data_IF_581023333738
#
_entry.id   IF_581023333738
#
_cell.length_a   1.000
_cell.length_b   1.000
_cell.length_c   1.000
_cell.angle_alpha   90.00
_cell.angle_beta   90.00
_cell.angle_gamma   90.00
#
_symmetry.space_group_name_H-M   'P 1'
#
loop_
_entity.id
_entity.type
_entity.pdbx_description
1 polymer ?
#
# COMPACT_ATOMS: atom_id res chain seq x y z
N UNK A 1 -10.31 -22.39 -5.51
CA UNK A 1 -8.75 -22.25 -4.98
C UNK A 1 -8.60 -21.18 -4.13
N UNK A 2 -7.75 -21.59 -3.19
CA UNK A 2 -7.01 -20.56 -2.00
C UNK A 2 -6.07 -18.99 -2.76
N UNK A 3 -6.31 -18.61 -1.87
CA UNK A 3 -5.19 -17.13 -2.13
C UNK A 3 -3.96 -17.48 -2.43
N UNK A 4 -3.34 -18.80 -1.87
CA UNK A 4 -1.77 -18.87 -2.05
C UNK A 4 -2.23 -19.54 -3.78
N UNK A 5 -3.02 -20.51 -4.30
CA UNK A 5 -3.03 -21.54 -5.28
C UNK A 5 -2.48 -19.94 -6.43
N UNK A 6 -3.86 -19.13 -6.55
CA UNK A 6 -4.17 -18.13 -7.31
C UNK A 6 -2.60 -17.37 -7.15
N UNK A 7 -1.53 -16.67 -6.66
CA UNK A 7 -0.50 -16.51 -6.95
C UNK A 7 0.33 -17.11 -7.18
N UNK A 8 0.10 -18.54 -7.23
CA UNK A 8 1.37 -19.01 -7.78
C UNK A 8 1.00 -19.36 -9.24
N UNK A 9 -0.14 -19.14 -9.51
CA UNK A 9 -0.50 -19.14 -10.95
C UNK A 9 -0.80 -17.90 -11.95
N UNK A 10 -0.85 -16.44 -11.33
CA UNK A 10 -1.11 -15.39 -11.82
C UNK A 10 0.12 -14.62 -11.56
N UNK A 11 0.61 -14.50 -10.43
CA UNK A 11 2.46 -14.38 -10.69
C UNK A 11 3.21 -14.33 -11.61
N UNK A 12 3.20 -15.51 -12.31
CA UNK A 12 4.51 -15.59 -13.42
C UNK A 12 3.72 -14.83 -14.72
N UNK A 13 2.58 -14.72 -14.93
CA UNK A 13 1.90 -14.40 -16.05
C UNK A 13 2.29 -12.66 -15.91
N UNK A 14 1.76 -12.14 -14.33
CA UNK A 14 2.13 -10.41 -14.59
C UNK A 14 3.49 -9.94 -14.87
N UNK A 15 4.62 -11.27 -14.07
CA UNK A 15 6.09 -11.04 -14.23
C UNK A 15 6.26 -10.82 -15.57
N UNK A 16 5.62 -12.00 -16.29
CA UNK A 16 5.97 -12.05 -17.80
C UNK A 16 6.19 -10.71 -18.59
N UNK A 17 4.09 -9.61 -17.96
CA UNK A 17 4.25 -8.89 -18.74
C UNK A 17 5.05 -7.63 -18.57
N UNK A 18 5.13 -7.34 -16.76
CA UNK A 18 6.34 -6.82 -16.95
C UNK A 18 7.42 -6.58 -17.34
N UNK A 19 8.13 -7.39 -17.78
CA UNK A 19 9.55 -8.08 -18.19
C UNK A 19 9.38 -7.72 -19.52
N UNK A 20 8.27 -8.19 -20.36
CA UNK A 20 7.84 -7.56 -21.55
C UNK A 20 7.99 -6.17 -22.14
N UNK A 21 7.04 -5.20 -20.99
CA UNK A 21 6.63 -4.15 -21.04
C UNK A 21 8.18 -3.51 -20.93
N UNK A 22 8.86 -3.43 -19.37
CA UNK A 22 10.55 -3.39 -20.13
C UNK A 22 11.42 -3.50 -20.74
N UNK A 23 11.67 -4.89 -21.27
CA UNK A 23 12.43 -4.54 -22.76
C UNK A 23 12.11 -4.01 -23.63
N UNK A 24 10.37 -3.89 -24.03
CA UNK A 24 10.32 -2.90 -25.35
C UNK A 24 10.60 -0.98 -24.52
N UNK A 25 10.45 -0.95 -23.66
CA UNK A 25 10.58 -0.22 -23.33
C UNK A 25 12.20 0.48 -23.91
N UNK A 26 12.96 -0.45 -23.11
CA UNK A 26 14.33 -0.26 -23.31
C UNK A 26 14.83 -0.64 -25.00
N UNK A 27 14.47 -1.03 -25.66
CA UNK A 27 14.52 -1.76 -27.11
C UNK A 27 13.33 -1.89 -27.88
N UNK A 28 12.99 -0.02 -28.43
CA UNK A 28 11.47 -0.19 -29.13
C UNK A 28 11.33 -1.08 -30.58
N UNK A 29 12.77 -1.39 -30.68
CA UNK A 29 12.15 -2.37 -31.91
C UNK A 29 12.41 -3.84 -31.86
N UNK A 30 11.74 -4.03 -30.09
CA UNK A 30 11.58 -5.47 -29.66
C UNK A 30 10.84 -6.10 -30.02
N UNK A 31 9.27 -5.57 -30.36
CA UNK A 31 8.00 -5.75 -30.65
C UNK A 31 7.46 -4.61 -31.30
N UNK A 32 6.70 -4.60 -32.36
CA UNK A 32 5.97 -3.39 -32.81
C UNK A 32 4.32 -3.64 -31.51
N UNK A 33 3.94 -2.47 -31.98
CA UNK A 33 2.44 -1.75 -31.19
C UNK A 33 1.68 -3.54 -31.64
N UNK A 34 1.23 -3.97 -32.49
CA UNK A 34 0.29 -5.01 -32.64
C UNK A 34 0.90 -6.19 -32.02
N UNK A 35 2.03 -6.54 -31.76
CA UNK A 35 2.96 -7.89 -31.67
C UNK A 35 2.58 -7.46 -29.45
N UNK A 36 3.17 -6.43 -29.15
CA UNK A 36 3.33 -6.64 -27.79
C UNK A 36 1.72 -6.38 -26.96
N UNK A 37 0.77 -5.59 -28.00
CA UNK A 37 -0.72 -5.83 -28.15
C UNK A 37 -1.66 -7.43 -27.82
N UNK A 38 -0.69 -8.17 -29.04
CA UNK A 38 -1.14 -10.01 -28.60
C UNK A 38 -0.44 -10.42 -27.84
N UNK A 39 0.65 -10.60 -27.57
CA UNK A 39 1.57 -11.38 -25.97
C UNK A 39 0.68 -10.30 -25.08
N UNK A 40 0.44 -9.36 -24.99
CA UNK A 40 -0.22 -8.75 -23.52
C UNK A 40 -1.30 -9.34 -23.54
N UNK A 41 -1.80 -9.31 -24.50
CA UNK A 41 -3.80 -9.92 -24.54
C UNK A 41 -3.58 -11.41 -24.24
N UNK A 42 -2.70 -12.48 -24.63
CA UNK A 42 -2.93 -13.78 -24.40
C UNK A 42 -2.38 -13.87 -22.35
N UNK A 43 -1.48 -12.91 -22.20
CA UNK A 43 -1.07 -12.81 -20.85
C UNK A 43 -1.93 -12.54 -20.05
N UNK A 44 -2.77 -11.31 -20.16
CA UNK A 44 -4.36 -11.35 -19.72
C UNK A 44 -5.14 -12.20 -19.80
N UNK A 45 -5.67 -12.81 -20.66
CA UNK A 45 -6.36 -14.02 -20.78
C UNK A 45 -5.85 -15.04 -20.08
N UNK A 46 -4.73 -15.19 -20.25
CA UNK A 46 -4.48 -16.56 -19.04
C UNK A 46 -4.48 -16.40 -17.80
N UNK A 47 -4.05 -15.37 -17.23
CA UNK A 47 -4.64 -14.38 -16.25
C UNK A 47 -5.80 -14.67 -15.51
N UNK A 48 -6.59 -14.69 -16.80
CA UNK A 48 -7.79 -14.62 -16.13
C UNK A 48 -8.70 -15.79 -15.41
N UNK A 49 -9.16 -15.56 -14.05
CA UNK A 49 -9.74 -16.85 -13.10
C UNK A 49 -11.25 -16.32 -12.84
N UNK A 50 -12.11 -15.15 -12.97
CA UNK A 50 -13.00 -14.73 -12.30
C UNK A 50 -13.43 -13.05 -12.99
N UNK A 51 -14.61 -12.83 -13.63
CA UNK A 51 -14.85 -12.00 -13.83
C UNK A 51 -16.37 -11.93 -12.98
N UNK A 52 -16.68 -10.35 -12.44
CA UNK A 52 -17.29 -9.69 -11.74
C UNK A 52 -18.41 -9.21 -12.56
N UNK A 53 -19.81 -9.22 -12.05
CA UNK A 53 -20.99 -8.49 -13.13
C UNK A 53 -22.24 -8.63 -12.36
N UNK A 54 -22.95 -7.68 -12.71
CA UNK A 54 -23.71 -7.36 -11.56
C UNK A 54 -23.72 -8.01 -10.00
N UNK A 55 -22.55 -7.48 -9.66
CA UNK A 55 -22.41 -7.42 -7.84
C UNK A 55 -21.68 -9.38 -7.73
N UNK A 56 -22.01 -9.93 -8.52
CA UNK A 56 -21.06 -11.45 -8.73
C UNK A 56 -20.13 -11.97 -9.25
N UNK A 57 -19.62 -13.37 -8.74
CA UNK A 57 -17.88 -13.20 -8.84
C UNK A 57 -18.80 -14.49 -10.02
N UNK A 58 -17.91 -14.76 -11.39
CA UNK A 58 -18.16 -15.99 -12.26
C UNK A 58 -16.67 -16.62 -12.66
N UNK A 59 -16.79 -17.59 -12.07
CA UNK A 59 -15.37 -18.02 -12.58
C UNK A 59 -15.47 -18.71 -13.59
N UNK A 60 -14.39 -18.85 -14.30
CA UNK A 60 -13.93 -19.22 -15.67
C UNK A 60 -12.57 -19.51 -15.68
N UNK A 61 -11.84 -19.46 -14.60
CA UNK A 61 -10.40 -19.76 -14.89
C UNK A 61 -10.28 -21.57 -15.26
N UNK A 62 -11.03 -22.25 -14.75
CA UNK A 62 -11.12 -23.86 -15.23
C UNK A 62 -10.83 -23.92 -16.44
N UNK A 63 -12.06 -23.02 -17.47
CA UNK A 63 -11.77 -22.99 -19.08
C UNK A 63 -10.78 -22.68 -19.40
N UNK A 64 -9.86 -21.49 -18.78
CA UNK A 64 -8.80 -21.21 -19.38
C UNK A 64 -6.97 -21.82 -18.97
N UNK A 65 -7.71 -23.21 -18.14
CA UNK A 65 -6.59 -23.62 -17.61
C UNK A 65 -5.65 -24.41 -18.76
N UNK A 66 -6.31 -24.64 -20.14
CA UNK A 66 -5.09 -25.63 -21.09
C UNK A 66 -4.60 -24.29 -21.45
N UNK A 67 -5.01 -22.91 -21.90
CA UNK A 67 -4.38 -21.98 -23.08
C UNK A 67 -3.73 -21.26 -21.91
N UNK A 68 -3.83 -21.19 -20.35
CA UNK A 68 -2.78 -20.69 -19.17
C UNK A 68 -1.56 -21.41 -19.38
N UNK A 69 -1.76 -22.99 -19.62
CA UNK A 69 -0.12 -24.05 -19.07
C UNK A 69 0.50 -23.66 -20.60
N UNK A 70 -0.19 -23.45 -21.86
CA UNK A 70 0.13 -23.34 -22.92
C UNK A 70 1.20 -22.07 -22.68
N UNK A 71 0.57 -21.04 -23.02
CA UNK A 71 0.97 -19.63 -22.46
C UNK A 71 2.36 -19.81 -21.93
N UNK A 72 1.75 -20.00 -20.79
CA UNK A 72 3.25 -19.88 -19.64
C UNK A 72 4.19 -21.08 -20.37
N UNK A 73 3.94 -22.13 -20.77
CA UNK A 73 5.01 -23.12 -21.05
C UNK A 73 5.77 -22.37 -22.27
N UNK A 74 5.15 -21.39 -23.42
CA UNK A 74 6.06 -21.01 -24.32
C UNK A 74 6.21 -19.40 -24.06
N UNK A 75 5.79 -18.80 -23.34
CA UNK A 75 6.36 -17.40 -23.07
C UNK A 75 7.52 -17.28 -21.84
N UNK A 76 7.18 -18.37 -20.97
CA UNK A 76 8.23 -18.09 -19.60
C UNK A 76 9.49 -17.97 -19.44
N UNK A 77 10.06 -19.31 -21.13
CA UNK A 77 11.30 -19.26 -21.13
C UNK A 77 12.14 -18.13 -21.83
N UNK A 78 11.43 -17.53 -22.33
CA UNK A 78 11.80 -15.98 -22.97
C UNK A 78 11.65 -15.00 -22.16
N UNK A 79 10.48 -14.87 -21.81
CA UNK A 79 10.47 -13.74 -20.67
C UNK A 79 11.19 -13.60 -19.57
N UNK A 80 11.27 -14.71 -19.04
CA UNK A 80 11.49 -15.15 -17.36
C UNK A 80 13.01 -15.96 -17.18
N UNK A 81 13.23 -15.88 -18.37
CA UNK A 81 15.03 -16.58 -18.27
C UNK A 81 16.29 -15.18 -18.34
N UNK A 82 17.13 -16.02 -17.99
CA UNK A 82 18.40 -15.20 -17.59
C UNK A 82 18.85 -14.30 -18.32
N UNK A 83 18.61 -14.75 -20.07
CA UNK A 83 19.13 -14.02 -21.34
C UNK A 83 18.30 -12.81 -21.33
N UNK A 84 19.12 -11.70 -22.09
CA UNK A 84 18.00 -11.05 -22.73
C UNK A 84 17.16 -11.18 -23.46
N UNK A 85 16.03 -10.40 -23.45
CA UNK A 85 14.47 -10.73 -24.47
C UNK A 85 15.22 -10.35 -25.60
N UNK A 86 15.13 -11.16 -26.98
CA UNK A 86 15.61 -10.79 -28.22
C UNK A 86 14.33 -11.06 -29.19
N UNK A 87 14.16 -10.62 -29.86
CA UNK A 87 13.06 -10.35 -31.46
C UNK A 87 13.11 -11.86 -32.08
N UNK A 88 14.10 -11.84 -32.15
CA UNK A 88 13.94 -13.89 -33.35
C UNK A 88 13.66 -14.82 -32.07
N UNK A 89 13.72 -14.74 -30.73
CA UNK A 89 12.98 -15.60 -29.76
C UNK A 89 11.67 -15.68 -29.91
N UNK A 90 11.41 -14.21 -29.54
CA UNK A 90 9.70 -13.91 -29.50
C UNK A 90 8.82 -13.81 -30.90
N UNK A 91 9.82 -13.90 -32.10
CA UNK A 91 8.74 -13.67 -33.33
C UNK A 91 8.17 -15.33 -34.03
N UNK A 92 8.69 -16.56 -33.70
CA UNK A 92 8.34 -17.65 -33.87
C UNK A 92 7.51 -18.07 -32.98
N UNK A 93 7.18 -17.65 -31.58
CA UNK A 93 5.73 -17.79 -30.58
C UNK A 93 4.41 -16.71 -31.13
N UNK A 94 4.74 -15.31 -31.72
CA UNK A 94 3.69 -15.34 -32.57
C UNK A 94 2.55 -15.54 -33.45
N UNK A 95 3.51 -16.51 -34.22
CA UNK A 95 2.81 -17.02 -35.45
C UNK A 95 1.34 -17.44 -35.79
N UNK A 96 1.45 -18.26 -33.98
CA UNK A 96 -0.01 -18.71 -33.79
C UNK A 96 -0.82 -18.24 -32.19
N UNK A 97 0.10 -17.23 -32.09
CA UNK A 97 -0.17 -16.92 -30.96
C UNK A 97 -2.03 -16.15 -30.84
N UNK A 98 -1.76 -15.12 -31.92
CA UNK A 98 -3.12 -14.38 -32.14
C UNK A 98 -4.21 -14.90 -32.24
N UNK A 99 -3.72 -16.25 -32.95
CA UNK A 99 -5.06 -16.95 -33.71
C UNK A 99 -5.98 -17.82 -32.99
N UNK A 100 -5.03 -18.17 -31.73
CA UNK A 100 -5.57 -19.00 -30.26
C UNK A 100 -6.16 -18.20 -29.30
N UNK A 101 -5.11 -16.54 -29.07
CA UNK A 101 -5.84 -15.74 -28.11
C UNK A 101 -7.36 -15.45 -28.70
N UNK A 102 -7.49 -15.46 -29.89
CA UNK A 102 -8.46 -14.45 -30.21
C UNK A 102 -9.61 -15.74 -30.28
N UNK A 103 -9.51 -17.11 -30.70
CA UNK A 103 -9.96 -17.89 -30.49
C UNK A 103 -10.49 -18.75 -29.35
N UNK A 104 -10.05 -18.64 -28.80
CA UNK A 104 -10.08 -18.84 -26.74
C UNK A 104 -11.39 -17.82 -26.40
N UNK A 105 -10.58 -16.34 -26.52
CA UNK A 105 -11.58 -15.40 -26.22
C UNK A 105 -12.95 -15.40 -26.78
N UNK A 106 -13.01 -16.15 -27.92
CA UNK A 106 -14.42 -15.69 -28.73
C UNK A 106 -15.33 -17.11 -27.97
N UNK A 107 -14.69 -18.32 -27.66
CA UNK A 107 -15.67 -19.57 -26.40
C UNK A 107 -15.68 -19.28 -25.22
N UNK A 108 -14.61 -18.48 -24.86
CA UNK A 108 -15.05 -18.02 -23.92
C UNK A 108 -16.44 -17.00 -23.41
N UNK A 109 -16.61 -16.04 -24.41
CA UNK A 109 -17.65 -15.04 -24.59
C UNK A 109 -18.92 -15.89 -24.44
N UNK A 110 -18.55 -17.14 -26.04
CA UNK A 110 -19.91 -17.81 -26.30
C UNK A 110 -20.27 -18.61 -25.03
N UNK A 111 -19.41 -19.39 -24.48
CA UNK A 111 -19.59 -20.30 -23.40
C UNK A 111 -20.43 -19.74 -22.21
N UNK A 112 -19.73 -18.44 -22.11
CA UNK A 112 -20.51 -17.58 -20.76
C UNK A 112 -21.43 -16.23 -20.99
N UNK A 113 -22.13 -16.62 -21.49
CA UNK A 113 -23.45 -15.56 -22.60
C UNK A 113 -24.29 -15.60 -21.86
N UNK A 114 -24.55 -16.42 -21.00
CA UNK A 114 -25.47 -16.60 -20.09
C UNK A 114 -25.55 -16.47 -19.01
N UNK A 115 -24.06 -15.44 -18.18
CA UNK A 115 -24.13 -15.15 -17.38
C UNK A 115 -23.46 -14.54 -17.52
N UNK A 116 -21.82 -13.61 -18.38
CA UNK A 116 -21.33 -12.75 -18.49
C UNK A 116 -21.95 -12.20 -19.42
N UNK A 117 -21.93 -10.45 -20.03
CA UNK A 117 -22.02 -9.54 -21.27
C UNK A 117 -20.40 -9.92 -21.91
N UNK A 118 -20.32 -10.10 -23.37
CA UNK A 118 -18.83 -9.98 -23.52
C UNK A 118 -18.12 -8.49 -23.04
N UNK A 119 -18.97 -7.55 -22.75
CA UNK A 119 -18.19 -6.20 -22.55
C UNK A 119 -17.77 -6.39 -20.99
N UNK A 120 -18.09 -6.93 -20.13
CA UNK A 120 -17.36 -7.68 -18.93
C UNK A 120 -16.26 -8.10 -18.53
N UNK A 121 -16.50 -9.32 -19.53
CA UNK A 121 -15.03 -9.90 -19.55
C UNK A 121 -14.06 -8.99 -20.65
N UNK A 122 -14.21 -7.99 -21.68
CA UNK A 122 -13.40 -7.67 -22.17
C UNK A 122 -12.58 -6.26 -21.37
N UNK A 123 -13.61 -5.89 -20.88
CA UNK A 123 -13.12 -4.63 -19.79
C UNK A 123 -12.09 -5.53 -18.30
N UNK A 124 -12.20 -6.86 -18.35
CA UNK A 124 -11.34 -7.41 -17.38
C UNK A 124 -9.98 -7.51 -17.79
N UNK A 125 -10.17 -8.01 -19.07
CA UNK A 125 -9.32 -8.09 -19.90
C UNK A 125 -7.98 -7.14 -19.89
N UNK A 126 -8.64 -5.94 -20.84
CA UNK A 126 -8.35 -5.18 -21.27
C UNK A 126 -7.58 -3.62 -20.64
N UNK A 127 -8.85 -3.41 -19.45
CA UNK A 127 -8.17 -2.36 -18.28
C UNK A 127 -7.73 -2.99 -17.27
N UNK A 128 -6.59 -2.09 -16.95
CA UNK A 128 -5.57 -2.64 -15.26
C UNK A 128 -6.11 -1.59 -14.22
N UNK A 129 -6.81 -2.07 -13.00
CA UNK A 129 -6.93 -1.17 -12.64
C UNK A 129 -5.55 -0.68 -11.60
N UNK A 130 -5.30 0.77 -10.96
CA UNK A 130 -4.34 1.33 -10.43
C UNK A 130 -4.24 1.12 -9.10
N UNK A 131 -3.28 0.31 -8.36
CA UNK A 131 -3.48 0.32 -6.69
C UNK A 131 -2.29 0.99 -6.00
N UNK A 132 -2.19 1.88 -5.14
CA UNK A 132 -1.01 2.77 -4.77
C UNK A 132 -1.12 2.39 -3.37
N UNK A 133 0.26 1.68 -2.59
CA UNK A 133 0.98 1.20 -1.81
C UNK A 133 1.93 2.64 -1.23
N UNK A 134 1.08 3.04 0.01
CA UNK A 134 2.39 3.66 0.46
C UNK A 134 3.00 3.38 2.12
N UNK A 135 4.23 3.76 1.39
CA UNK A 135 5.18 2.89 2.93
C UNK A 135 5.13 3.57 4.20
N UNK A 136 5.65 3.50 5.12
CA UNK A 136 6.03 4.54 6.48
C UNK A 136 7.68 4.86 6.13
N UNK A 137 7.38 5.42 7.55
CA UNK A 137 8.91 6.32 7.11
C UNK A 137 9.01 8.05 7.68
N UNK A 138 8.37 8.41 8.63
CA UNK A 138 7.85 9.71 8.75
C UNK A 138 8.01 10.65 7.59
N UNK A 139 8.49 11.93 8.25
CA UNK A 139 8.84 13.09 6.97
C UNK A 139 9.49 12.31 5.50
N UNK A 140 9.68 11.13 5.40
CA UNK A 140 10.50 10.72 3.83
C UNK A 140 9.17 10.43 3.22
N UNK A 141 8.04 10.11 3.98
CA UNK A 141 6.42 9.94 3.01
C UNK A 141 6.04 10.94 2.36
N UNK A 142 6.24 12.55 2.51
CA UNK A 142 6.25 13.86 2.05
C UNK A 142 6.11 13.65 0.58
N UNK A 143 6.99 12.93 -0.26
CA UNK A 143 7.70 12.48 -2.05
C UNK A 143 6.25 12.19 -2.39
N UNK A 144 5.57 11.27 -1.84
CA UNK A 144 4.12 10.90 -2.04
C UNK A 144 3.01 11.92 -2.68
N UNK A 145 3.10 12.74 -1.88
CA UNK A 145 2.46 13.94 -2.19
C UNK A 145 2.65 14.39 -3.92
N UNK A 146 4.25 14.74 -4.39
CA UNK A 146 4.40 15.24 -5.79
C UNK A 146 4.21 13.79 -6.57
N UNK A 147 4.16 12.58 -6.08
CA UNK A 147 3.64 11.37 -7.14
C UNK A 147 2.34 11.11 -7.31
N UNK A 148 1.83 11.36 -5.88
CA UNK A 148 0.15 11.49 -6.15
C UNK A 148 -0.38 12.66 -7.28
N UNK A 149 0.20 13.94 -7.36
CA UNK A 149 0.16 14.79 -8.29
C UNK A 149 0.59 14.50 -9.62
N UNK A 150 1.66 14.12 -10.14
CA UNK A 150 2.00 13.62 -10.97
C UNK A 150 1.10 12.25 -11.85
N UNK A 151 0.47 11.34 -11.29
CA UNK A 151 -0.19 10.39 -11.32
C UNK A 151 -1.77 11.22 -11.67
N UNK A 152 -2.12 11.79 -11.28
CA UNK A 152 -3.50 12.66 -11.60
C UNK A 152 -3.34 13.06 -12.88
N UNK A 153 -2.47 13.90 -12.70
CA UNK A 153 -1.72 14.85 -14.22
C UNK A 153 -2.05 13.56 -15.76
N UNK A 154 -1.57 12.61 -15.15
CA UNK A 154 -1.80 11.38 -16.09
C UNK A 154 -2.68 11.06 -16.65
N UNK A 155 -3.74 11.05 -15.43
CA UNK A 155 -4.79 10.47 -15.63
C UNK A 155 -5.15 9.13 -14.80
N UNK A 156 -3.57 8.50 -14.29
CA UNK A 156 -3.37 7.43 -13.94
C UNK A 156 -4.21 7.61 -12.05
N UNK A 157 -5.90 7.17 -11.79
CA UNK A 157 -6.35 7.45 -10.20
C UNK A 157 -6.21 5.80 -9.92
N UNK A 158 -5.36 6.11 -8.80
CA UNK A 158 -5.82 4.67 -7.95
C UNK A 158 -7.30 4.18 -7.86
N UNK A 159 -7.83 3.24 -7.71
CA UNK A 159 -8.90 2.74 -7.29
C UNK A 159 -8.46 1.86 -6.20
N UNK A 160 -7.80 2.00 -5.48
CA UNK A 160 -7.69 1.35 -3.68
C UNK A 160 -6.00 1.82 -3.39
N UNK A 161 -6.18 2.54 -2.38
CA UNK A 161 -5.16 2.44 -1.42
C UNK A 161 -5.03 2.11 -0.07
N UNK A 162 -3.66 1.79 -0.22
CA UNK A 162 -3.33 1.31 0.76
C UNK A 162 -2.07 1.80 1.39
N UNK A 163 -2.29 2.16 3.10
CA UNK A 163 -0.84 3.06 3.50
C UNK A 163 -0.70 2.02 5.03
N UNK A 164 0.53 2.70 5.55
CA UNK A 164 1.57 2.50 6.46
C UNK A 164 1.70 4.00 7.19
N UNK A 165 1.74 3.81 8.45
CA UNK A 165 2.11 5.55 9.20
C UNK A 165 1.38 6.87 8.57
N UNK A 166 2.96 7.39 7.90
CA UNK A 166 2.27 8.50 7.25
C UNK A 166 2.10 7.92 6.06
N UNK A 167 2.54 6.84 5.17
CA UNK A 167 1.33 6.75 3.94
C UNK A 167 0.27 6.47 3.88
N UNK A 168 -0.26 6.07 5.54
CA UNK A 168 -1.75 6.09 5.92
C UNK A 168 -2.40 7.37 5.96
N UNK A 169 -2.09 8.15 6.58
CA UNK A 169 -2.30 9.77 6.34
C UNK A 169 -2.58 10.20 5.66
N UNK A 170 -1.38 10.39 4.35
CA UNK A 170 -1.28 10.54 2.84
C UNK A 170 -2.32 9.71 2.03
N UNK A 171 -2.78 8.83 2.34
CA UNK A 171 -3.69 7.18 1.76
C UNK A 171 -5.27 8.14 1.70
N UNK A 172 -5.36 8.47 3.14
CA UNK A 172 -6.54 9.08 3.88
C UNK A 172 -7.10 10.43 3.06
N UNK A 173 -6.16 11.21 2.67
CA UNK A 173 -6.19 12.48 1.88
C UNK A 173 -6.47 12.17 0.66
N UNK A 174 -5.72 11.32 -0.08
CA UNK A 174 -5.83 10.98 -1.52
C UNK A 174 -7.17 10.72 -1.61
N UNK A 175 -7.38 9.13 -0.56
CA UNK A 175 -8.89 8.74 -1.15
C UNK A 175 -10.59 9.89 -0.64
N UNK A 176 -10.51 10.81 -0.33
CA UNK A 176 -11.50 11.54 0.56
C UNK A 176 -11.75 12.55 -1.35
N UNK A 177 -10.60 12.64 -2.01
CA UNK A 177 -10.64 13.34 -2.95
C UNK A 177 -11.01 12.60 -4.27
N UNK A 178 -11.67 12.58 -4.72
CA UNK A 178 -12.12 12.28 -6.23
C UNK A 178 -11.14 12.59 -7.62
N UNK A 179 -10.42 14.03 -7.63
CA UNK A 179 -9.32 14.76 -8.32
C UNK A 179 -8.08 15.14 -6.88
N UNK A 180 -7.00 14.47 -7.10
CA UNK A 180 -5.91 14.97 -6.37
C UNK A 180 -5.51 16.37 -6.74
N UNK A 181 -5.49 17.37 -5.50
CA UNK A 181 -5.26 18.47 -5.44
C UNK A 181 -3.88 18.86 -4.46
N UNK A 182 -2.78 19.46 -5.66
CA UNK A 182 -1.74 19.05 -4.58
C UNK A 182 -1.42 20.49 -4.37
N UNK A 183 -2.07 21.68 -4.20
CA UNK A 183 -2.13 22.81 -3.93
C UNK A 183 -2.94 22.94 -2.08
N UNK A 184 -4.19 22.39 -2.47
CA UNK A 184 -4.81 21.44 -1.31
C UNK A 184 -3.75 20.64 -0.17
N UNK A 185 -2.97 20.37 -0.32
CA UNK A 185 -2.63 19.25 0.38
C UNK A 185 -1.31 20.18 0.90
N UNK A 186 -0.37 20.88 0.15
CA UNK A 186 0.09 22.04 0.58
C UNK A 186 -0.13 23.38 1.35
N UNK A 187 -1.06 23.55 1.30
CA UNK A 187 -2.20 24.17 2.18
C UNK A 187 -2.68 23.75 3.77
N UNK A 188 -2.98 22.35 3.48
CA UNK A 188 -3.05 21.84 4.78
C UNK A 188 -1.86 21.40 5.64
N UNK A 189 -0.56 21.17 5.15
CA UNK A 189 0.60 20.90 5.92
C UNK A 189 0.65 22.51 6.49
N UNK A 190 0.79 23.88 5.60
CA UNK A 190 0.94 25.13 6.17
C UNK A 190 -0.17 25.18 7.29
N UNK A 191 -1.04 24.62 7.30
CA UNK A 191 -2.22 25.16 8.47
C UNK A 191 -1.62 24.37 9.60
N UNK A 192 -0.76 23.13 9.44
CA UNK A 192 0.04 22.00 10.80
C UNK A 192 0.96 23.21 11.68
N UNK A 193 0.83 23.04 12.55
CA UNK A 193 1.96 22.67 14.13
C UNK A 193 1.98 21.64 14.95
N UNK A 194 3.38 21.74 15.16
CA UNK A 194 3.42 20.59 16.18
C UNK A 194 3.12 20.66 17.32
N UNK A 195 2.40 22.33 17.58
CA UNK A 195 1.52 22.14 19.43
C UNK A 195 0.27 21.30 19.09
N UNK A 196 -0.09 21.67 17.24
CA UNK A 196 -1.50 20.92 17.57
C UNK A 196 -1.69 19.44 17.35
N UNK A 197 -0.22 18.90 16.66
CA UNK A 197 -0.06 17.51 16.32
C UNK A 197 0.06 16.90 17.68
N UNK A 198 1.34 17.53 18.51
CA UNK A 198 2.14 16.41 19.25
C UNK A 198 2.06 17.38 21.00
N UNK A 199 1.92 16.63 21.55
CA UNK A 199 1.99 17.07 23.26
C UNK A 199 2.71 16.03 23.71
N UNK A 200 3.43 16.41 24.70
CA UNK A 200 4.14 15.47 25.70
C UNK A 200 2.98 15.55 26.88
N UNK A 201 2.38 14.77 26.65
CA UNK A 201 1.43 14.19 27.92
C UNK A 201 1.42 12.71 28.28
N UNK A 202 1.88 12.90 30.16
CA UNK A 202 2.01 11.27 30.56
C UNK A 202 0.52 10.90 30.76
N UNK A 203 -0.35 10.27 29.99
CA UNK A 203 -1.53 9.89 29.89
C UNK A 203 -1.81 8.47 29.63
N UNK A 204 -2.62 7.63 30.80
CA UNK A 204 -3.17 6.14 30.75
C UNK A 204 -2.76 6.22 29.27
N UNK A 205 -2.87 4.79 29.04
CA UNK A 205 -2.97 3.98 27.94
C UNK A 205 -3.67 3.25 27.63
N UNK A 206 -4.98 3.35 27.03
CA UNK A 206 -5.72 2.28 26.92
C UNK A 206 -6.18 1.37 25.46
N UNK A 207 -5.14 2.00 24.41
CA UNK A 207 -5.22 0.78 23.55
C UNK A 207 -4.04 0.61 22.55
N UNK A 208 -3.28 1.98 22.40
CA UNK A 208 -1.88 2.00 22.08
C UNK A 208 -0.74 1.70 23.27
N UNK A 209 0.10 1.78 22.83
CA UNK A 209 1.77 1.84 23.75
C UNK A 209 1.82 2.78 23.77
N UNK A 210 2.57 3.19 25.43
CA UNK A 210 3.31 4.53 26.49
C UNK A 210 4.18 5.03 24.99
N UNK A 211 4.05 6.71 24.83
CA UNK A 211 5.36 6.97 24.21
C UNK A 211 5.47 8.30 25.04
N UNK A 212 7.09 9.26 24.09
CA UNK A 212 7.27 10.30 24.41
C UNK A 212 6.34 11.61 23.80
N UNK A 213 5.71 11.52 22.58
CA UNK A 213 4.59 12.14 22.79
C UNK A 213 3.30 11.62 22.02
N UNK A 214 2.16 12.36 22.44
CA UNK A 214 0.60 11.82 21.85
C UNK A 214 0.12 12.78 21.13
N UNK A 215 0.01 11.69 19.47
CA UNK A 215 -1.06 12.02 18.30
C UNK A 215 -1.90 12.64 18.62
N UNK A 216 -2.20 14.12 18.23
CA UNK A 216 -3.71 14.49 17.99
C UNK A 216 -4.22 14.66 16.83
N UNK A 217 -4.37 14.14 15.86
CA UNK A 217 -4.72 13.68 14.71
C UNK A 217 -5.92 14.94 14.22
N UNK A 218 -7.06 14.16 15.06
CA UNK A 218 -8.11 15.25 15.11
C UNK A 218 -8.24 16.34 15.34
N UNK A 219 -7.29 17.14 16.11
CA UNK A 219 -6.74 18.72 16.32
C UNK A 219 -5.65 19.28 15.48
N UNK A 220 -5.83 18.36 14.30
CA UNK A 220 -4.11 18.92 13.29
C UNK A 220 -5.37 18.89 11.76
N UNK A 221 -5.58 17.81 11.80
CA UNK A 221 -6.68 17.40 10.43
C UNK A 221 -8.19 17.05 10.84
N UNK A 222 -8.57 16.82 11.63
CA UNK A 222 -10.18 16.43 12.46
C UNK A 222 -11.34 16.89 10.91
N UNK A 223 -10.78 18.36 10.84
CA UNK A 223 -11.54 19.04 10.09
C UNK A 223 -12.12 18.56 8.47
N UNK A 224 -11.33 17.97 7.88
CA UNK A 224 -11.11 17.47 6.39
C UNK A 224 -11.75 16.22 6.89
N UNK A 225 -11.73 15.23 7.81
CA UNK A 225 -12.51 14.21 7.50
C UNK A 225 -14.25 14.08 8.46
N UNK A 226 -14.76 15.44 8.43
CA UNK A 226 -15.74 15.56 9.64
C UNK A 226 -15.62 15.29 10.72
N UNK A 227 -14.71 15.35 11.13
CA UNK A 227 -14.21 15.19 12.74
C UNK A 227 -13.78 16.34 13.44
N UNK A 228 -14.76 16.97 13.86
CA UNK A 228 -14.40 18.47 15.04
C UNK A 228 -13.56 17.88 16.36
N UNK A 229 -12.86 18.56 16.63
CA UNK A 229 -11.51 18.52 17.73
C UNK A 229 -12.71 17.89 19.15
N UNK A 230 -13.73 18.78 19.50
CA UNK A 230 -13.80 18.18 20.09
C UNK A 230 -15.67 17.53 20.17
N UNK A 231 -15.36 17.01 19.21
CA UNK A 231 -16.96 16.24 19.09
C UNK A 231 -16.68 14.74 19.30
N UNK A 232 -17.79 14.19 20.07
CA UNK A 232 -18.00 13.14 20.25
C UNK A 232 -18.66 12.31 19.24
N UNK A 233 -19.30 12.71 18.08
CA UNK A 233 -19.63 12.03 16.87
C UNK A 233 -18.09 11.70 16.23
N UNK A 234 -18.71 10.07 15.71
CA UNK A 234 -17.03 9.53 14.61
C UNK A 234 -17.06 10.66 13.21
N UNK A 235 -16.12 10.90 13.01
CA UNK A 235 -15.50 11.12 11.50
C UNK A 235 -16.21 10.07 10.69
N UNK A 236 -15.75 10.62 9.40
CA UNK A 236 -16.05 9.53 8.44
C UNK A 236 -15.25 8.24 8.80
N UNK A 237 -15.68 7.25 8.63
CA UNK A 237 -14.92 5.98 8.72
C UNK A 237 -14.47 5.20 6.98
N UNK A 238 -13.82 4.56 7.52
CA UNK A 238 -13.19 3.64 6.19
C UNK A 238 -14.16 3.12 4.99
N UNK A 239 -15.10 2.88 5.52
CA UNK A 239 -16.27 2.73 4.42
C UNK A 239 -16.47 3.54 3.55
N UNK A 240 -16.52 4.99 4.16
CA UNK A 240 -17.32 6.48 3.86
C UNK A 240 -16.63 6.92 2.59
N UNK A 241 -15.27 6.01 2.72
CA UNK A 241 -13.91 6.85 2.35
C UNK A 241 -14.33 6.95 0.14
N UNK A 242 -14.79 7.86 -0.65
CA UNK A 242 -14.74 7.57 -2.23
C UNK A 242 -13.87 6.40 -2.85
N UNK A 243 -12.52 6.54 -2.75
CA UNK A 243 -11.77 5.40 -3.00
C UNK A 243 -11.30 4.30 -1.81
N UNK A 244 -11.83 3.28 -2.17
CA UNK A 244 -11.74 2.13 -0.61
C UNK A 244 -10.28 2.26 -0.28
N UNK A 245 -10.06 2.34 0.73
CA UNK A 245 -8.32 2.36 1.83
C UNK A 245 -8.36 1.36 2.76
N UNK A 246 -7.56 0.67 2.21
CA UNK A 246 -6.68 -0.60 3.87
C UNK A 246 -5.65 0.29 4.69
N UNK A 247 -5.67 0.25 6.19
CA UNK A 247 -4.61 0.82 6.51
C UNK A 247 -3.90 -0.22 7.55
N UNK A 248 -2.38 -0.51 7.36
CA UNK A 248 -1.79 -1.81 8.02
C UNK A 248 -1.55 -1.12 9.16
N UNK A 249 -1.65 -1.89 10.35
CA UNK A 249 -1.29 -1.41 11.69
C UNK A 249 -0.90 -2.71 12.57
N UNK A 250 -0.04 -2.92 13.19
CA UNK A 250 0.69 -4.25 14.25
C UNK A 250 -0.16 -4.22 15.65
N UNK A 251 -0.80 -5.28 16.10
CA UNK A 251 -1.49 -5.64 16.79
C UNK A 251 -0.29 -6.63 17.87
N UNK A 252 -0.43 -6.27 19.28
CA UNK A 252 0.16 -6.67 20.13
C UNK A 252 -0.40 -8.23 20.62
N UNK A 253 0.00 -9.33 20.63
CA UNK A 253 -0.66 -10.55 21.12
C UNK A 253 -1.07 -10.46 22.94
N UNK A 254 -1.54 -10.52 23.42
CA UNK A 254 -2.46 -10.87 24.87
C UNK A 254 -1.33 -11.90 25.76
N UNK A 255 -0.88 -11.90 26.81
CA UNK A 255 0.27 -12.70 27.41
C UNK A 255 1.63 -13.07 26.65
N UNK A 256 1.89 -12.40 25.89
CA UNK A 256 3.48 -12.67 24.79
C UNK A 256 4.36 -11.74 25.21
N UNK A 257 3.98 -10.36 25.66
CA UNK A 257 4.92 -9.68 26.15
C UNK A 257 6.32 -10.39 26.83
N UNK A 258 7.40 -9.79 26.24
CA UNK A 258 8.86 -10.49 26.87
C UNK A 258 8.91 -10.12 28.15
N UNK A 259 8.29 -8.63 28.43
CA UNK A 259 8.47 -8.20 29.83
C UNK A 259 7.18 -7.64 30.22
N UNK A 260 7.21 -7.18 31.45
CA UNK A 260 5.80 -7.14 31.96
C UNK A 260 5.62 -5.24 31.37
N UNK A 261 4.47 -5.12 31.51
CA UNK A 261 3.82 -3.81 30.94
C UNK A 261 4.31 -2.25 31.24
N UNK A 262 4.61 -2.58 32.35
CA UNK A 262 5.46 -1.61 33.25
C UNK A 262 6.60 -1.06 32.67
N UNK A 263 7.13 -2.65 32.83
CA UNK A 263 8.75 -2.17 32.12
C UNK A 263 8.78 -1.45 31.03
N UNK A 264 7.85 -1.42 29.79
CA UNK A 264 7.45 -0.79 28.51
C UNK A 264 7.20 0.76 28.96
N UNK A 265 6.27 1.05 30.20
CA UNK A 265 5.70 2.04 30.54
C UNK A 265 6.80 3.13 30.50
N UNK A 266 7.46 2.65 31.29
CA UNK A 266 8.98 3.22 31.76
C UNK A 266 9.98 3.57 30.74
N UNK A 267 10.25 2.43 29.99
CA UNK A 267 11.56 2.76 28.89
C UNK A 267 10.70 3.43 27.49
N UNK A 268 9.49 3.46 27.35
CA UNK A 268 8.46 4.00 26.02
C UNK A 268 7.97 5.61 26.31
N UNK A 269 8.10 5.88 27.92
CA UNK A 269 7.96 6.95 28.59
C UNK A 269 9.22 8.11 28.52
N UNK A 270 9.04 9.23 27.90
CA UNK A 270 10.03 10.28 27.99
C UNK A 270 9.38 11.15 29.02
N UNK A 271 10.09 11.84 30.18
CA UNK A 271 9.56 12.81 30.98
C UNK A 271 9.47 14.60 29.95
N UNK A 272 8.53 15.26 30.48
CA UNK A 272 8.54 16.40 29.62
C UNK A 272 9.91 17.23 29.73
N UNK A 273 10.44 17.19 30.95
CA UNK A 273 11.76 17.71 30.93
C UNK A 273 13.35 16.98 30.33
N UNK A 274 13.21 15.58 30.03
CA UNK A 274 14.29 15.04 29.28
C UNK A 274 14.08 15.76 27.39
N UNK A 275 13.01 15.69 27.37
CA UNK A 275 12.87 16.36 25.86
C UNK A 275 13.35 17.81 25.60
N UNK A 276 13.75 18.48 26.44
CA UNK A 276 14.65 19.53 26.34
C UNK A 276 15.81 19.16 26.40
N UNK A 277 16.61 17.99 26.50
CA UNK A 277 17.91 18.05 26.43
C UNK A 277 18.26 17.04 25.28
N UNK A 278 18.72 17.01 24.34
CA UNK A 278 19.07 16.34 22.99
C UNK A 278 20.28 15.14 23.38
N UNK A 279 20.56 15.12 24.61
CA UNK A 279 21.49 13.81 24.75
C UNK A 279 20.53 12.94 25.72
N UNK A 280 19.65 13.57 26.25
CA UNK A 280 18.48 12.34 26.49
C UNK A 280 17.28 11.74 25.54
N UNK A 281 17.18 12.81 24.67
CA UNK A 281 16.17 12.56 23.39
C UNK A 281 17.03 11.14 23.31
N UNK A 282 18.27 11.55 22.69
CA UNK A 282 18.74 10.31 21.76
C UNK A 282 18.94 9.21 22.76
N UNK A 283 19.73 9.11 24.04
CA UNK A 283 19.32 7.91 24.34
C UNK A 283 17.89 6.91 24.75
N UNK A 284 17.36 7.83 24.96
CA UNK A 284 15.89 7.14 25.08
C UNK A 284 14.85 6.97 23.73
N UNK A 285 15.42 7.38 22.21
CA UNK A 285 15.29 6.79 21.41
C UNK A 285 16.39 5.76 21.04
N UNK A 286 17.42 5.47 21.02
CA UNK A 286 18.37 4.21 21.43
C UNK A 286 17.54 2.97 21.94
N UNK A 287 17.14 3.61 23.55
CA UNK A 287 16.70 2.48 24.41
C UNK A 287 15.30 2.08 24.09
N UNK A 288 14.32 3.24 22.77
CA UNK A 288 12.86 2.24 22.38
C UNK A 288 13.23 2.35 20.75
N UNK A 289 14.52 2.02 20.48
CA UNK A 289 15.16 1.35 19.49
C UNK A 289 15.19 -0.25 19.59
N UNK A 290 16.00 -0.08 20.71
CA UNK A 290 16.21 -1.53 21.61
C UNK A 290 14.91 -2.43 21.77
N UNK A 291 14.11 -1.85 22.71
CA UNK A 291 12.62 -2.45 22.55
C UNK A 291 12.21 -2.61 21.42
N UNK A 292 11.95 -1.60 20.64
CA UNK A 292 11.44 -2.38 19.50
C UNK A 292 12.07 -3.32 18.88
N UNK A 293 13.68 -3.60 18.83
CA UNK A 293 14.25 -4.78 18.13
C UNK A 293 13.46 -6.10 18.80
N UNK A 294 13.28 -5.78 20.00
CA UNK A 294 12.68 -7.28 21.21
C UNK A 294 11.10 -7.63 19.97
N UNK A 295 10.40 -6.89 19.63
CA UNK A 295 9.34 -6.52 18.83
C UNK A 295 9.21 -7.79 17.24
N UNK A 296 10.65 -7.05 16.96
CA UNK A 296 10.90 -7.50 15.28
C UNK A 296 11.55 -9.07 15.25
N UNK A 297 12.41 -9.24 15.79
CA UNK A 297 12.75 -10.16 16.40
C UNK A 297 12.07 -11.44 16.63
N UNK A 298 10.55 -11.01 17.20
CA UNK A 298 9.85 -12.28 17.76
C UNK A 298 8.39 -11.62 16.97
N UNK A 299 8.27 -11.93 15.51
CA UNK A 299 7.66 -11.90 15.25
C UNK A 299 6.03 -12.13 15.41
N UNK A 300 6.21 -13.45 16.55
CA UNK A 300 4.81 -14.23 16.73
C UNK A 300 4.28 -13.41 18.02
N UNK A 301 5.06 -12.23 18.80
CA UNK A 301 4.53 -11.37 19.60
C UNK A 301 3.21 -10.33 19.05
N UNK A 302 3.28 -10.29 17.83
CA UNK A 302 2.93 -9.20 16.88
C UNK A 302 2.29 -9.89 15.63
N UNK A 303 0.67 -9.17 15.55
CA UNK A 303 -0.16 -9.83 14.52
C UNK A 303 -0.80 -8.44 13.40
N UNK A 304 -0.18 -8.80 12.20
CA UNK A 304 -0.76 -7.93 11.35
C UNK A 304 -2.24 -7.91 10.82
N UNK A 305 -2.21 -6.35 11.33
CA UNK A 305 -3.85 -6.28 10.74
C UNK A 305 -3.52 -4.94 9.59
N UNK A 306 -5.13 -5.04 8.93
CA UNK A 306 -5.08 -4.41 7.42
C UNK A 306 -7.12 -3.93 7.56
N UNK A 307 -6.85 -2.91 8.73
CA UNK A 307 -8.10 -2.24 8.57
C UNK A 307 -8.76 -1.70 7.57
N UNK A 308 -10.23 -1.85 7.21
CA UNK A 308 -10.40 -1.40 5.97
C UNK A 308 -10.60 -2.72 4.94
N UNK A 309 -10.09 -3.69 5.76
CA UNK A 309 -9.68 -5.27 4.45
C UNK A 309 -11.34 -6.12 4.60
N UNK A 310 -11.80 -6.20 5.85
CA UNK A 310 -12.74 -6.52 5.81
C UNK A 310 -14.27 -5.81 6.40
N UNK A 311 -15.27 -6.21 6.86
CA UNK A 311 -16.18 -6.04 6.65
C UNK A 311 -16.67 -5.33 8.43
N UNK A 312 -15.97 -6.09 9.54
CA UNK A 312 -15.91 -5.37 10.92
C UNK A 312 -14.79 -4.07 10.35
N UNK A 313 -13.31 -4.19 10.31
CA UNK A 313 -12.58 -3.69 10.28
C UNK A 313 -12.88 -2.10 9.39
N UNK A 314 -13.63 -1.95 8.19
CA UNK A 314 -14.39 -1.02 7.39
C UNK A 314 -15.32 0.44 8.60
N UNK A 315 -15.52 -0.17 9.26
CA UNK A 315 -16.59 0.42 10.12
C UNK A 315 -15.10 1.58 11.05
N UNK A 316 -14.04 1.17 11.32
CA UNK A 316 -13.11 2.00 11.88
C UNK A 316 -13.27 3.87 11.29
N UNK A 317 -13.23 4.30 11.92
CA UNK A 317 -12.90 6.04 11.76
C UNK A 317 -11.54 5.90 11.11
N UNK A 318 -11.27 6.78 10.33
CA UNK A 318 -10.13 6.66 8.86
C UNK A 318 -9.40 7.49 9.89
N UNK A 319 -9.47 8.39 11.10
CA UNK A 319 -8.16 8.86 11.43
C UNK A 319 -7.80 8.21 12.64
N UNK A 320 -8.50 7.17 13.65
CA UNK A 320 -8.20 6.55 14.00
C UNK A 320 -7.39 5.25 13.56
N UNK A 321 -7.80 5.09 12.53
CA UNK A 321 -6.70 4.01 11.75
C UNK A 321 -5.57 4.28 11.93
N UNK A 322 -5.37 5.65 10.92
CA UNK A 322 -4.27 6.17 10.24
C UNK A 322 -3.24 6.55 11.81
N UNK A 323 -4.08 6.99 12.92
CA UNK A 323 -3.54 7.14 14.18
C UNK A 323 -2.89 5.90 14.70
N UNK A 324 -3.29 4.81 15.01
CA UNK A 324 -2.93 3.86 15.31
C UNK A 324 -1.68 3.33 14.33
N UNK A 325 -2.36 3.42 13.28
CA UNK A 325 -0.80 3.23 12.02
C UNK A 325 0.83 3.98 12.08
N UNK A 326 0.22 5.23 12.83
CA UNK A 326 1.38 5.93 13.12
C UNK A 326 1.97 5.84 15.01
N UNK A 327 1.38 5.57 15.52
CA UNK A 327 1.60 5.01 17.18
C UNK A 327 3.44 3.96 17.06
N UNK A 328 4.40 5.29 16.89
CA UNK A 328 5.60 4.33 16.76
C UNK A 328 5.89 4.21 18.35
N UNK A 329 6.23 3.08 18.94
CA UNK A 329 6.67 2.51 19.92
C UNK A 329 7.55 3.57 20.66
N UNK A 330 7.28 4.20 21.69
CA UNK A 330 8.97 4.84 22.78
C UNK A 330 8.79 6.21 22.00
N UNK A 331 8.17 6.53 21.00
CA UNK A 331 8.35 8.22 20.11
C UNK A 331 6.76 8.91 19.81
N UNK A 332 6.18 8.14 19.47
CA UNK A 332 4.59 8.24 19.21
C UNK A 332 3.00 7.57 19.80
N UNK A 333 2.52 8.36 20.79
CA UNK A 333 1.38 7.08 20.91
C UNK A 333 0.45 7.97 20.32
N UNK A 334 -0.76 6.98 20.17
CA UNK A 334 -1.83 7.35 19.66
C UNK A 334 -3.09 6.53 20.89
N UNK A 335 -4.38 6.76 20.83
CA UNK A 335 -5.15 6.66 21.74
C UNK A 335 -6.85 7.58 21.46
N UNK A 336 -7.78 6.59 21.21
CA UNK A 336 -9.51 7.07 21.27
C UNK A 336 -9.36 7.31 22.21
N UNK A 337 -9.32 9.36 22.68
CA UNK A 337 -9.54 10.02 23.99
C UNK A 337 -11.00 10.36 24.20
N UNK A 338 -11.72 10.42 23.22
CA UNK A 338 -13.43 10.88 23.43
C UNK A 338 -13.85 9.85 23.55
N UNK A 339 -15.36 10.26 23.92
CA UNK A 339 -16.20 9.29 24.49
C UNK A 339 -17.26 8.79 23.41
N UNK A 340 -16.55 7.37 22.39
CA UNK A 340 -17.03 6.97 21.51
C UNK A 340 -17.41 5.77 21.71
N UNK A 341 -18.56 5.36 22.25
CA UNK A 341 -19.29 3.92 22.47
C UNK A 341 -18.42 2.83 21.51
N UNK A 342 -19.06 3.72 19.89
CA UNK A 342 -18.67 2.48 18.97
C UNK A 342 -17.52 2.30 18.82
N UNK A 343 -16.52 3.39 18.76
CA UNK A 343 -15.01 2.88 18.25
C UNK A 343 -15.00 2.21 19.76
N UNK A 344 -14.93 2.34 20.95
CA UNK A 344 -14.95 1.47 21.69
C UNK A 344 -15.07 0.02 21.81
N UNK A 345 -16.36 -0.19 21.58
CA UNK A 345 -17.09 -1.44 21.12
C UNK A 345 -16.26 -2.24 19.83
N UNK A 346 -15.89 -1.36 18.70
CA UNK A 346 -15.11 -2.19 17.61
C UNK A 346 -13.56 -2.58 18.38
N UNK A 347 -12.96 -1.63 19.08
CA UNK A 347 -11.37 -2.07 19.14
C UNK A 347 -11.78 -3.40 20.53
N UNK A 348 -12.45 -3.20 21.22
CA UNK A 348 -13.34 -4.74 22.28
C UNK A 348 -12.89 -5.86 21.40
N UNK A 349 -13.64 -5.67 20.26
CA UNK A 349 -14.87 -6.35 19.25
C UNK A 349 -13.12 -7.22 18.71
N UNK A 350 -12.31 -6.50 18.02
CA UNK A 350 -11.55 -6.65 17.37
C UNK A 350 -10.26 -6.97 18.15
N UNK A 351 -9.92 -6.44 19.32
CA UNK A 351 -9.06 -7.54 20.29
C UNK A 351 -8.83 -8.63 20.72
N UNK A 352 -10.64 -9.27 21.22
CA UNK A 352 -10.89 -10.31 21.37
C UNK A 352 -10.85 -11.07 20.41
N UNK A 353 -10.97 -10.47 19.09
CA UNK A 353 -11.41 -11.40 17.90
C UNK A 353 -9.66 -11.63 16.98
N UNK A 354 -8.57 -11.13 17.73
CA UNK A 354 -7.43 -11.17 16.96
C UNK A 354 -6.44 -11.63 18.42
N UNK A 355 -7.01 -11.85 19.30
CA UNK A 355 -6.25 -12.09 20.47
C UNK A 355 -4.80 -11.12 21.12
N UNK A 356 -5.63 -10.02 20.70
CA UNK A 356 -4.88 -8.90 21.06
C UNK A 356 -4.97 -7.66 21.55
N UNK A 357 -3.96 -6.95 22.81
CA UNK A 357 -4.51 -6.00 23.58
C UNK A 357 -4.06 -4.85 23.57
N UNK A 358 -3.25 -4.13 22.44
CA UNK A 358 -2.90 -2.79 21.58
C UNK A 358 -2.61 -2.89 20.45
N UNK A 359 -2.45 -1.59 19.72
CA UNK A 359 -2.36 -1.46 18.81
C UNK A 359 -1.08 -0.68 18.45
N UNK A 360 -0.24 -0.31 17.46
CA UNK A 360 1.10 0.45 16.94
C UNK A 360 1.18 0.54 16.23
N UNK A 361 2.30 1.55 15.09
CA UNK A 361 2.51 1.55 14.40
C UNK A 361 2.51 0.10 13.17
N UNK A 362 2.51 0.07 12.21
CA UNK A 362 1.69 -0.66 10.88
C UNK A 362 3.50 -1.08 10.79
N UNK A 363 4.30 -0.06 10.63
CA UNK A 363 5.96 -0.35 9.99
C UNK A 363 6.30 -1.55 10.66
N UNK A 364 6.18 -1.67 11.77
CA UNK A 364 7.03 -2.81 12.80
C UNK A 364 6.32 -4.30 12.00
N UNK A 365 5.43 -4.75 11.10
CA UNK A 365 5.38 -5.42 10.94
C UNK A 365 5.00 -6.01 9.49
N UNK A 366 4.50 -4.31 8.84
CA UNK A 366 3.77 -4.40 6.75
C UNK A 366 4.27 -2.99 6.88
N UNK A 367 5.53 -2.30 6.59
CA UNK A 367 6.13 -1.22 6.24
C UNK A 367 5.73 -0.33 4.56
N UNK A 368 5.57 -1.85 3.66
CA UNK A 368 5.02 -1.57 2.31
C UNK A 368 4.18 -3.00 1.99
N UNK A 369 2.66 -2.58 2.11
CA UNK A 369 1.60 -3.84 2.60
C UNK A 369 1.04 -4.35 1.20
N UNK A 370 1.95 -4.47 -0.05
CA UNK A 370 2.21 -4.61 -1.35
C UNK A 370 0.79 -6.21 -1.14
N UNK A 371 1.49 -7.10 -0.19
CA UNK A 371 0.58 -8.57 0.06
C UNK A 371 -0.97 -8.11 0.92
N UNK A 372 -1.36 -7.34 1.13
CA UNK A 372 -2.76 -6.97 1.64
C UNK A 372 -2.93 -6.06 0.29
N UNK A 373 -2.68 -5.38 -0.54
CA UNK A 373 -2.91 -4.75 -1.44
C UNK A 373 -3.60 -5.93 -2.31
N UNK A 374 -2.71 -6.96 -2.49
CA UNK A 374 -3.10 -8.06 -3.67
C UNK A 374 -4.36 -9.13 -3.13
N UNK A 375 -4.17 -9.20 -2.04
CA UNK A 375 -5.14 -9.76 -1.54
C UNK A 375 -6.94 -9.00 -1.53
N UNK A 376 -6.63 -7.80 -1.25
CA UNK A 376 -8.07 -7.10 -1.38
C UNK A 376 -8.12 -6.97 -2.61
N UNK A 377 -7.18 -6.78 -3.56
CA UNK A 377 -8.10 -7.32 -5.28
C UNK A 377 -8.42 -8.38 -5.06
N UNK A 378 -7.78 -9.59 -5.52
CA UNK A 378 -8.26 -10.49 -5.43
C UNK A 378 -8.83 -11.32 -4.56
N UNK A 379 -9.43 -10.81 -3.71
CA UNK A 379 -11.08 -10.70 -3.01
C UNK A 379 -12.41 -9.85 -3.88
N UNK A 380 -11.86 -8.99 -4.44
CA UNK A 380 -12.53 -7.97 -5.25
C UNK A 380 -13.02 -7.00 -5.19
N UNK A 381 -12.22 -6.40 -3.91
CA UNK A 381 -13.04 -4.98 -3.47
C UNK A 381 -13.24 -4.39 -4.25
N UNK A 382 -12.17 -3.65 -5.38
CA UNK A 382 -12.14 -3.22 -6.21
C UNK A 382 -13.33 -3.57 -7.83
N UNK A 383 -13.83 -4.49 -7.39
CA UNK A 383 -14.29 -4.97 -8.76
C UNK A 383 -13.81 -6.10 -9.37
N UNK A 384 -12.72 -5.53 -10.17
CA UNK A 384 -11.54 -6.25 -10.59
C UNK A 384 -10.27 -7.17 -10.08
N UNK A 385 -10.10 -7.89 -10.70
CA UNK A 385 -8.91 -8.53 -10.32
C UNK A 385 -7.43 -8.33 -11.64
N UNK A 386 -7.83 -7.66 -12.85
CA UNK A 386 -6.68 -6.72 -13.29
C UNK A 386 -6.44 -5.60 -12.93
N UNK A 387 -5.30 -5.76 -11.93
CA UNK A 387 -4.38 -4.34 -10.81
C UNK A 387 -3.36 -4.37 -11.42
N UNK A 388 -2.58 -3.10 -11.27
CA UNK A 388 -1.08 -2.71 -11.61
C UNK A 388 -0.59 -2.23 -10.17
N UNK A 389 -0.05 -2.95 -9.00
CA UNK A 389 0.01 -2.67 -7.72
C UNK A 389 1.69 -1.84 -8.18
N UNK A 390 1.52 -0.11 -7.63
CA UNK A 390 2.57 0.56 -7.17
C UNK A 390 2.84 0.51 -5.93
N UNK A 391 4.10 0.18 -5.47
CA UNK A 391 4.36 0.51 -3.98
C UNK A 391 5.23 1.63 -3.91
N UNK A 392 5.58 2.55 -2.70
CA UNK A 392 6.19 3.62 -3.04
C UNK A 392 6.61 3.51 -1.38
N UNK A 393 8.00 3.50 -2.09
CA UNK A 393 8.79 2.80 -0.18
C UNK A 393 9.92 4.46 0.12
N UNK A 394 9.41 5.23 0.62
CA UNK A 394 10.14 6.75 1.20
C UNK A 394 11.67 5.99 1.98
N UNK A 395 11.23 5.05 2.59
CA UNK A 395 12.12 4.70 3.73
C UNK A 395 12.65 3.68 3.66
N UNK A 396 13.23 3.53 2.30
CA UNK A 396 14.06 2.32 1.39
C UNK A 396 15.58 2.70 2.06
N UNK A 397 16.45 1.63 2.50
CA UNK A 397 17.65 2.04 2.90
C UNK A 397 18.67 2.95 2.11
N UNK A 398 19.61 3.69 2.68
CA UNK A 398 20.27 5.20 2.01
C UNK A 398 21.54 5.10 2.35
N UNK A 399 22.58 4.78 1.90
CA UNK A 399 24.34 5.20 2.38
C UNK A 399 24.12 6.55 2.54
N UNK A 400 23.46 7.80 1.88
CA UNK A 400 23.32 8.88 2.13
C UNK A 400 22.95 9.65 3.74
N UNK A 401 22.67 8.56 4.54
CA UNK A 401 22.12 8.98 5.77
C UNK A 401 21.84 8.04 6.63
N UNK A 402 23.59 7.86 7.19
CA UNK A 402 23.83 6.24 7.66
C UNK A 402 23.29 6.96 9.56
N UNK A 403 22.56 7.28 9.91
CA UNK A 403 22.41 7.66 11.07
C UNK A 403 20.97 6.66 11.10
N UNK A 404 20.35 6.96 10.13
CA UNK A 404 18.90 6.19 9.41
C UNK A 404 19.16 4.86 9.04
N UNK A 405 20.41 4.38 8.62
CA UNK A 405 20.46 3.17 8.40
C UNK A 405 20.05 1.79 9.10
N UNK A 406 20.17 1.62 10.05
CA UNK A 406 19.92 0.40 10.88
C UNK A 406 18.27 0.54 11.21
N UNK A 407 17.61 1.44 11.26
CA UNK A 407 16.12 1.86 11.19
C UNK A 407 15.38 1.07 9.79
N UNK A 408 15.97 2.05 9.17
CA UNK A 408 15.84 1.67 7.57
C UNK A 408 15.81 -0.26 6.95
N UNK A 409 16.93 -0.79 7.36
CA UNK A 409 17.17 -1.68 7.49
C UNK A 409 16.40 -2.78 7.87
N UNK A 410 15.80 -2.31 9.08
CA UNK A 410 15.01 -3.26 9.80
C UNK A 410 13.62 -2.70 9.06
N UNK A 411 13.57 -1.74 8.80
CA UNK A 411 12.34 -1.58 8.13
C UNK A 411 11.69 -2.58 6.93
N UNK A 412 13.06 -2.78 6.03
CA UNK A 412 13.61 -3.65 4.82
C UNK A 412 12.82 -4.98 5.12
N UNK A 413 13.19 -5.59 6.46
CA UNK A 413 12.97 -7.10 6.70
C UNK A 413 11.38 -6.82 6.69
N UNK A 414 10.68 -6.27 6.88
CA UNK A 414 9.25 -6.25 6.50
C UNK A 414 8.65 -5.86 4.92
N UNK A 415 9.59 -4.87 4.81
CA UNK A 415 8.86 -4.75 2.96
C UNK A 415 9.73 -6.14 1.97
N UNK A 416 10.51 -6.59 2.44
CA UNK A 416 11.25 -7.72 1.29
C UNK A 416 10.15 -9.03 0.64
N UNK A 417 8.97 -9.40 1.99
CA UNK A 417 8.26 -10.36 2.03
C UNK A 417 7.32 -9.60 1.34
N UNK A 418 7.09 -8.26 0.60
CA UNK A 418 5.64 -7.51 0.47
C UNK A 418 6.22 -7.43 -1.51
N UNK A 419 7.20 -7.29 -1.77
CA UNK A 419 7.88 -6.75 -2.95
C UNK A 419 7.48 -7.82 -3.94
N UNK A 420 7.30 -9.39 -4.09
CA UNK A 420 6.78 -10.28 -5.09
C UNK A 420 5.23 -9.68 -4.84
N UNK A 421 4.53 -9.44 -4.07
CA UNK A 421 3.29 -8.87 -4.28
C UNK A 421 2.96 -7.55 -5.49
N UNK A 422 3.94 -6.85 -5.33
CA UNK A 422 4.11 -5.43 -6.42
C UNK A 422 4.42 -5.86 -7.80
N UNK A 423 4.00 -4.98 -8.29
CA UNK A 423 4.44 -4.86 -10.31
C UNK A 423 5.73 -3.75 -9.98
N UNK A 424 5.77 -2.83 -9.58
CA UNK A 424 6.86 -2.30 -9.77
C UNK A 424 6.94 -1.35 -7.63
N UNK A 425 7.68 -1.50 -7.27
CA UNK A 425 8.38 -0.45 -6.10
C UNK A 425 9.37 0.38 -6.90
N UNK A 426 8.61 1.98 -6.11
CA UNK A 426 9.50 2.96 -6.74
C UNK A 426 10.27 3.54 -4.65
N UNK A 427 11.53 2.69 -4.91
CA UNK A 427 12.47 3.14 -3.54
C UNK A 427 12.86 4.46 -3.75
N UNK A 428 12.89 5.68 -2.94
CA UNK A 428 13.20 6.78 -3.35
C UNK A 428 14.47 6.84 -2.71
N UNK A 429 15.52 7.84 -3.40
CA UNK A 429 16.66 7.69 -3.19
C UNK A 429 16.93 9.41 -2.37
N UNK A 430 15.65 10.16 -2.38
CA UNK A 430 16.21 11.44 -2.07
C UNK A 430 14.60 12.23 -1.27
N UNK A 431 14.76 12.21 -0.08
CA UNK A 431 13.34 12.50 0.54
C UNK A 431 13.37 13.94 2.02
N UNK A 432 12.82 14.18 2.77
CA UNK A 432 12.74 14.94 3.15
C UNK A 432 13.53 13.77 4.87
N UNK A 433 13.61 14.47 6.01
CA UNK A 433 14.26 13.28 6.96
C UNK A 433 13.19 12.84 7.49
N UNK A 434 13.42 11.58 8.39
CA UNK A 434 12.55 11.13 8.52
C UNK A 434 11.16 11.24 9.94
N UNK A 435 12.13 12.50 10.92
CA UNK A 435 11.90 13.49 11.53
C UNK A 435 10.91 14.75 11.47
N UNK A 436 11.26 15.10 10.35
CA UNK A 436 10.18 15.76 9.21
C UNK A 436 8.97 16.13 9.25
N UNK A 437 8.31 15.67 10.96
CA UNK A 437 7.00 15.02 10.50
C UNK A 437 5.72 16.40 10.34
N UNK A 438 6.43 17.45 10.77
CA UNK A 438 5.50 18.60 10.82
C UNK A 438 6.59 19.66 9.51
N UNK A 439 6.41 19.38 8.31
CA UNK A 439 7.82 20.33 7.17
C UNK A 439 7.18 21.78 7.34
N UNK A 440 7.87 22.75 6.93
CA UNK A 440 7.81 23.47 6.10
C UNK A 440 7.14 23.87 5.22
N UNK A 441 6.48 25.13 4.55
CA UNK A 441 6.24 25.48 3.07
C UNK A 441 7.08 24.65 2.20
N UNK A 442 7.96 25.18 2.49
CA UNK A 442 9.42 25.05 1.65
C UNK A 442 10.16 23.43 1.67
N UNK A 443 9.72 23.35 2.74
CA UNK A 443 10.04 21.57 2.51
C UNK A 443 8.99 20.80 2.39
N UNK A 444 7.52 20.79 2.16
CA UNK A 444 7.03 19.97 1.37
C UNK A 444 7.08 20.42 -0.22
N UNK A 445 7.31 21.37 -0.35
CA UNK A 445 7.45 22.20 -2.23
C UNK A 445 8.57 21.17 -2.65
N UNK A 446 9.68 21.28 -1.81
CA UNK A 446 10.74 20.17 -2.53
C UNK A 446 10.67 18.90 -2.15
N UNK A 447 9.51 18.31 -0.81
CA UNK A 447 9.47 16.91 -1.55
C UNK A 447 8.10 16.42 -2.71
N UNK A 448 7.52 17.32 -3.01
CA UNK A 448 6.97 17.18 -3.81
C UNK A 448 7.66 17.57 -5.36
N UNK A 449 8.30 17.96 -5.02
CA UNK A 449 9.32 18.13 -6.78
C UNK A 449 10.32 17.04 -6.48
N UNK A 450 11.06 16.50 -5.20
CA UNK A 450 11.87 15.48 -4.97
C UNK A 450 10.36 13.69 -5.74
N UNK A 451 9.49 13.85 -5.20
CA UNK A 451 8.41 12.68 -5.72
C UNK A 451 8.19 12.74 -7.16
N UNK A 452 8.35 13.90 -7.71
CA UNK A 452 7.38 14.15 -8.89
C UNK A 452 8.91 13.21 -9.84
N UNK A 453 10.15 14.41 -9.62
CA UNK A 453 11.47 14.35 -10.48
C UNK A 453 11.74 12.72 -10.10
N UNK A 454 11.34 11.93 -9.47
CA UNK A 454 12.16 10.53 -9.03
C UNK A 454 10.73 9.20 -9.80
N UNK A 455 9.84 9.55 -9.67
CA UNK A 455 8.71 8.75 -10.45
C UNK A 455 9.31 9.32 -11.91
N UNK A 456 9.30 10.37 -12.33
CA UNK A 456 9.13 10.32 -13.80
C UNK A 456 10.25 9.74 -14.98
N UNK A 457 11.04 9.05 -14.40
CA UNK A 457 11.84 7.89 -14.69
C UNK A 457 10.67 6.74 -14.97
N UNK A 458 10.00 6.52 -14.35
CA UNK A 458 9.22 5.21 -14.65
C UNK A 458 7.85 5.49 -15.18
N UNK A 459 7.63 7.11 -15.79
CA UNK A 459 6.18 7.35 -16.11
C UNK A 459 6.17 6.48 -17.78
N UNK A 460 7.13 6.60 -18.59
CA UNK A 460 6.87 5.49 -19.76
C UNK A 460 6.27 3.98 -19.74
N UNK A 461 6.92 3.43 -18.72
CA UNK A 461 6.65 2.36 -18.00
C UNK A 461 5.47 1.93 -17.95
N UNK A 462 4.84 2.84 -16.47
CA UNK A 462 3.43 3.15 -16.04
C UNK A 462 2.53 3.64 -16.83
N UNK A 463 2.54 4.66 -17.94
CA UNK A 463 1.74 5.23 -19.05
C UNK A 463 1.44 3.71 -19.90
N UNK A 464 2.14 3.00 -20.33
CA UNK A 464 2.65 1.83 -20.93
C UNK A 464 1.91 0.31 -20.53
N UNK A 465 1.89 0.37 -19.34
CA UNK A 465 1.35 -1.08 -18.45
C UNK A 465 -0.08 -0.44 -17.98
N UNK A 466 -0.75 1.03 -17.75
CA UNK A 466 -1.85 0.72 -17.76
C UNK A 466 -2.58 1.63 -18.64
N UNK A 467 -2.23 1.76 -20.09
CA UNK A 467 -3.01 2.07 -21.14
C UNK A 467 -3.60 0.72 -21.33
N UNK A 468 -4.93 0.89 -21.72
CA UNK A 468 -6.07 -0.05 -22.24
C UNK A 468 -5.44 -0.81 -23.04
N UNK A 469 -5.19 -1.92 -23.24
CA UNK A 469 -4.78 -3.02 -24.32
C UNK A 469 -6.03 -2.54 -25.65
N UNK A 470 -5.79 -2.68 -26.72
CA UNK A 470 -6.68 -2.44 -27.89
C UNK A 470 -7.29 -4.08 -28.00
N UNK A 471 -8.35 -4.05 -28.86
CA UNK A 471 -9.06 -5.11 -29.38
C UNK A 471 -8.14 -5.76 -30.40
N UNK A 472 -7.99 -6.92 -30.12
CA UNK A 472 -7.33 -7.84 -31.38
C UNK A 472 -8.66 -8.35 -32.25
#
# INVERSE_FOLDING_TARGET
MRLKERFQITRPLEEMEVALVRAAERSPSLVDSKEEAVLRTALSLARLYKVRHAGRDVGVGAFLTPFREDVTKRLAPVLLGKRKISREELLPLLSDLEDRTVHTRDELFRRFANRLPAEAIDRELRHKALVLVSGGGGGTGYVYVGVMALLEELGLRPSLLVGTSIGAVLSLFRSRMRRFDQAEMVNIVRGLSWKKLFRAISAESRYGLPAALRLFLRAGIGRYFDAAPESTDAGLRLSDLPVPTIISVSGIRAGMLPRPMEFYERVLSLSPRALLSPIAVASHLQEAMSAMGEFITRPEIMVKLHLGADPMTREFDALDAAGFSSALPGVIHYDVLREDARMHELLLSLFAARGIFRLIDGGLVDNLPAKAAWRAVHKGHIGTRNAFILGLNGFAPKLATPLWLPLQRLAEVTVAPNRPYAHLIKDFKKTLSPLELVPSVEEITRAVELGRSQLSEDVPFLSRMLAPLPRL
#
